data_IF_828338945902
#
_entry.id   IF_828338945902
#
_cell.length_a   1.000
_cell.length_b   1.000
_cell.length_c   1.000
_cell.angle_alpha   90.00
_cell.angle_beta   90.00
_cell.angle_gamma   90.00
#
_symmetry.space_group_name_H-M   'P 1'
#
loop_
_entity.id
_entity.type
_entity.pdbx_description
1 polymer ?
#
# COMPACT_ATOMS: atom_id res chain seq x y z
N UNK A 1 -44.68 30.38 49.99
CA UNK A 1 -45.21 29.37 50.32
C UNK A 1 -45.62 29.05 48.91
N UNK A 2 -45.38 27.76 48.50
CA UNK A 2 -45.03 26.55 48.91
C UNK A 2 -43.94 25.83 47.66
N UNK A 3 -43.16 25.19 47.93
CA UNK A 3 -42.11 23.63 48.35
C UNK A 3 -42.62 22.89 47.29
N UNK A 4 -40.68 22.69 46.86
CA UNK A 4 -40.71 21.13 46.28
C UNK A 4 -41.42 20.26 45.52
N UNK A 5 -40.76 19.92 44.01
CA UNK A 5 -40.49 18.55 43.90
C UNK A 5 -39.46 18.22 42.94
N UNK A 6 -38.45 17.58 43.47
CA UNK A 6 -37.40 17.33 42.63
C UNK A 6 -37.24 15.32 42.11
N UNK A 7 -37.34 15.29 40.80
CA UNK A 7 -37.08 13.83 40.34
C UNK A 7 -36.17 13.76 39.72
N UNK A 8 -34.73 13.33 40.56
CA UNK A 8 -34.07 12.78 39.28
C UNK A 8 -33.89 11.07 39.09
N UNK A 9 -33.72 11.27 37.89
CA UNK A 9 -33.86 9.34 37.16
C UNK A 9 -32.45 9.04 36.87
N UNK A 10 -31.85 8.09 37.48
CA UNK A 10 -30.41 7.38 37.18
C UNK A 10 -31.23 6.02 36.85
N UNK A 11 -30.56 5.83 36.21
CA UNK A 11 -30.51 4.01 35.24
C UNK A 11 -29.13 4.43 34.17
N UNK A 12 -27.86 3.39 34.88
CA UNK A 12 -28.23 2.54 35.18
C UNK A 12 -27.41 1.87 34.40
N UNK A 13 -26.15 1.77 34.69
CA UNK A 13 -24.60 1.38 33.67
C UNK A 13 -24.74 -0.33 34.18
N UNK A 14 -24.78 -1.14 33.22
CA UNK A 14 -24.77 -2.62 33.18
C UNK A 14 -23.25 -2.60 32.52
N UNK A 15 -22.41 -3.04 33.66
CA UNK A 15 -21.20 -3.28 32.94
C UNK A 15 -21.18 -4.87 32.53
N UNK A 16 -20.94 -5.26 31.25
CA UNK A 16 -20.80 -6.72 30.98
C UNK A 16 -19.26 -6.91 30.90
N UNK A 17 -19.00 -7.66 32.27
CA UNK A 17 -17.41 -8.28 32.44
C UNK A 17 -17.68 -9.65 31.54
N UNK A 18 -17.24 -10.14 30.55
CA UNK A 18 -16.93 -11.33 29.88
C UNK A 18 -15.18 -12.12 30.04
N UNK A 19 -15.27 -12.95 30.38
CA UNK A 19 -14.36 -13.47 30.52
C UNK A 19 -14.01 -13.80 29.44
N UNK A 20 -11.86 -14.14 29.83
CA UNK A 20 -11.13 -14.11 28.79
C UNK A 20 -11.32 -16.29 28.60
N UNK A 21 -11.27 -16.23 27.56
CA UNK A 21 -10.91 -17.31 27.32
C UNK A 21 -9.45 -17.34 26.40
N UNK A 22 -8.53 -18.40 26.38
CA UNK A 22 -7.70 -18.03 25.76
C UNK A 22 -8.27 -19.20 24.23
N UNK A 23 -8.54 -17.84 22.86
CA UNK A 23 -8.23 -18.39 21.75
C UNK A 23 -6.68 -19.31 21.21
N UNK A 24 -7.00 -20.86 20.94
CA UNK A 24 -6.07 -21.65 20.15
C UNK A 24 -5.76 -20.80 19.06
N UNK A 25 -4.80 -20.65 18.67
CA UNK A 25 -4.38 -20.25 17.23
C UNK A 25 -5.39 -21.28 15.84
N UNK A 26 -6.59 -20.61 15.27
CA UNK A 26 -7.12 -20.84 14.43
C UNK A 26 -6.11 -20.35 13.25
N UNK A 27 -6.30 -20.84 12.11
CA UNK A 27 -5.53 -20.21 10.69
C UNK A 27 -6.16 -19.08 10.46
N UNK A 28 -5.74 -18.03 9.85
CA UNK A 28 -6.31 -17.21 9.52
C UNK A 28 -6.50 -17.53 7.99
N UNK A 29 -7.79 -17.74 7.94
CA UNK A 29 -8.44 -17.84 6.47
C UNK A 29 -9.31 -17.90 6.20
N UNK A 30 -10.34 -17.57 7.55
CA UNK A 30 -11.80 -17.73 7.36
C UNK A 30 -12.67 -16.14 7.50
N UNK A 31 -12.25 -14.69 7.23
CA UNK A 31 -12.64 -13.72 8.18
C UNK A 31 -11.77 -12.24 7.27
N UNK A 32 -11.60 -12.86 6.13
CA UNK A 32 -11.61 -11.63 4.95
C UNK A 32 -13.17 -11.78 4.24
N UNK A 33 -13.69 -10.36 4.20
CA UNK A 33 -14.89 -10.14 3.28
C UNK A 33 -14.47 -10.74 2.15
N UNK A 34 -15.05 -10.93 0.93
CA UNK A 34 -14.79 -10.91 -0.29
C UNK A 34 -14.46 -9.26 -0.91
N UNK A 35 -13.54 -9.22 -1.69
CA UNK A 35 -13.23 -7.62 -1.98
C UNK A 35 -14.68 -7.17 -2.70
N UNK A 36 -15.20 -7.80 -3.76
CA UNK A 36 -16.46 -7.55 -4.49
C UNK A 36 -17.86 -7.37 -3.48
N UNK A 37 -17.89 -7.33 -2.27
CA UNK A 37 -18.61 -7.10 -1.53
C UNK A 37 -18.37 -5.36 -1.24
N UNK A 38 -16.74 -5.08 -0.82
CA UNK A 38 -16.04 -4.10 -1.04
C UNK A 38 -16.62 -2.72 -1.97
N UNK A 39 -16.57 -3.60 -3.32
CA UNK A 39 -16.52 -2.72 -4.23
C UNK A 39 -18.03 -2.48 -4.60
N UNK A 40 -18.98 -3.32 -4.21
CA UNK A 40 -20.56 -3.11 -4.24
C UNK A 40 -20.91 -1.97 -2.69
N UNK A 41 -20.48 -1.87 -1.80
CA UNK A 41 -20.66 -1.02 -0.73
C UNK A 41 -20.12 0.44 -1.61
N UNK A 42 -18.65 0.67 -1.67
CA UNK A 42 -17.90 1.23 -2.51
C UNK A 42 -19.57 2.06 -3.85
N UNK A 43 -19.34 1.44 -4.34
CA UNK A 43 -20.82 1.34 -5.64
C UNK A 43 -21.88 2.12 -5.13
N UNK A 44 -22.36 1.65 -4.15
CA UNK A 44 -23.71 1.98 -2.96
C UNK A 44 -23.40 3.63 -2.91
N UNK A 45 -22.15 3.33 -1.94
CA UNK A 45 -22.18 4.74 -1.30
C UNK A 45 -21.96 5.77 -2.55
N UNK A 46 -21.25 5.91 -3.89
CA UNK A 46 -20.98 6.52 -4.61
C UNK A 46 -22.51 7.40 -5.21
N UNK A 47 -23.36 6.08 -5.07
CA UNK A 47 -24.57 6.15 -5.62
C UNK A 47 -25.59 6.80 -4.88
N UNK A 48 -25.52 6.90 -3.49
CA UNK A 48 -25.98 7.98 -2.04
C UNK A 48 -25.16 9.26 -2.25
N UNK A 49 -24.30 9.38 -2.43
CA UNK A 49 -23.49 10.24 -2.77
C UNK A 49 -24.38 11.48 -3.48
N UNK A 50 -24.54 10.84 -4.78
CA UNK A 50 -25.15 11.46 -5.88
C UNK A 50 -26.80 12.09 -5.82
N UNK A 51 -27.55 11.20 -5.43
CA UNK A 51 -29.11 11.10 -4.62
C UNK A 51 -28.82 12.12 -3.54
N UNK A 52 -27.73 12.51 -2.46
CA UNK A 52 -27.68 13.97 -1.58
C UNK A 52 -27.29 14.85 -2.49
N UNK A 53 -26.97 15.22 -3.20
CA UNK A 53 -26.73 16.49 -4.03
C UNK A 53 -27.33 16.81 -4.80
N UNK A 54 -28.51 15.91 -5.42
CA UNK A 54 -29.54 15.95 -6.06
C UNK A 54 -30.51 16.70 -5.62
N UNK A 55 -30.44 16.53 -4.50
CA UNK A 55 -31.66 16.85 -2.87
C UNK A 55 -31.66 18.33 -2.67
N UNK A 56 -30.68 18.62 -3.19
CA UNK A 56 -30.60 20.89 -3.13
C UNK A 56 -31.72 21.30 -3.82
N UNK A 57 -32.78 22.34 -3.25
CA UNK A 57 -33.60 22.92 -4.53
C UNK A 57 -33.50 23.48 -5.57
N UNK A 58 -33.47 22.54 -6.48
CA UNK A 58 -33.13 23.36 -7.98
C UNK A 58 -34.37 22.72 -8.48
N UNK A 59 -35.49 23.47 -8.95
CA UNK A 59 -36.62 23.39 -10.32
C UNK A 59 -35.59 23.30 -11.08
N UNK A 60 -35.84 22.21 -12.01
CA UNK A 60 -35.67 22.10 -13.71
C UNK A 60 -37.00 20.99 -13.82
N UNK A 61 -37.42 21.73 -15.08
CA UNK A 61 -38.79 21.37 -15.68
C UNK A 61 -37.97 20.30 -16.59
N UNK A 62 -38.47 19.36 -16.87
CA UNK A 62 -39.31 18.15 -18.21
C UNK A 62 -37.77 18.14 -19.16
N UNK A 63 -37.42 17.28 -18.72
CA UNK A 63 -36.46 16.66 -20.22
C UNK A 63 -36.89 15.00 -20.60
N UNK A 64 -37.54 15.01 -21.93
CA UNK A 64 -37.92 13.82 -22.36
C UNK A 64 -37.01 13.05 -22.46
N UNK A 65 -37.90 11.40 -21.43
CA UNK A 65 -36.72 10.62 -21.36
C UNK A 65 -36.13 9.75 -22.99
N UNK A 66 -34.72 10.05 -22.77
CA UNK A 66 -33.96 9.64 -23.69
C UNK A 66 -33.31 8.04 -23.22
N UNK A 67 -34.07 6.96 -23.81
CA UNK A 67 -33.46 5.84 -23.59
C UNK A 67 -32.04 6.00 -23.01
N UNK A 68 -32.11 5.58 -21.62
CA UNK A 68 -30.12 5.66 -21.03
C UNK A 68 -29.33 4.90 -22.37
N UNK A 69 -28.68 5.52 -22.50
CA UNK A 69 -27.33 4.63 -23.69
C UNK A 69 -26.28 4.22 -22.39
N UNK A 70 -26.36 2.67 -22.44
CA UNK A 70 -25.28 2.17 -21.57
C UNK A 70 -24.34 3.17 -21.50
N UNK A 71 -23.76 3.36 -19.74
CA UNK A 71 -22.53 4.13 -19.66
C UNK A 71 -21.19 3.47 -20.32
N UNK A 72 -20.85 4.51 -21.08
CA UNK A 72 -19.48 4.11 -22.47
C UNK A 72 -18.62 4.83 -21.92
N UNK A 73 -17.61 4.44 -21.07
CA UNK A 73 -16.72 4.52 -20.49
C UNK A 73 -15.43 3.58 -20.55
N UNK A 74 -14.21 4.41 -20.84
CA UNK A 74 -13.03 3.44 -20.47
C UNK A 74 -12.34 4.26 -19.36
N UNK A 75 -10.77 3.50 -19.18
CA UNK A 75 -10.15 4.64 -18.18
C UNK A 75 -8.78 3.67 -18.77
N UNK A 76 -7.60 4.95 -19.02
CA UNK A 76 -6.60 4.90 -19.20
C UNK A 76 -5.36 6.16 -18.63
N UNK A 77 -3.91 5.84 -18.67
CA UNK A 77 -3.21 6.52 -17.54
C UNK A 77 -2.98 6.24 -16.45
N UNK A 78 -3.56 4.99 -15.90
CA UNK A 78 -3.54 4.40 -14.45
C UNK A 78 -2.04 4.53 -13.47
N UNK A 79 -2.06 5.36 -12.89
CA UNK A 79 -0.66 5.12 -11.97
C UNK A 79 -1.18 5.37 -10.64
N UNK A 80 -0.69 4.23 -9.56
CA UNK A 80 -0.72 4.35 -8.41
C UNK A 80 1.23 4.42 -8.25
N UNK A 81 0.89 5.21 -6.47
CA UNK A 81 1.50 5.83 -6.18
C UNK A 81 3.05 6.53 -6.84
N UNK A 82 2.88 7.31 -7.88
CA UNK A 82 3.39 8.07 -8.44
C UNK A 82 4.48 7.20 -9.35
N UNK A 83 3.79 5.66 -9.96
CA UNK A 83 4.44 4.39 -10.51
C UNK A 83 5.40 3.54 -9.91
N UNK A 84 5.71 4.16 -8.72
CA UNK A 84 6.28 3.31 -7.55
C UNK A 84 5.21 2.27 -6.95
N UNK A 85 6.17 1.14 -6.64
CA UNK A 85 6.01 0.10 -5.80
C UNK A 85 5.07 0.38 -4.71
N UNK A 86 4.24 0.38 -4.38
CA UNK A 86 4.02 0.11 -2.73
C UNK A 86 4.70 -0.70 -1.41
N UNK A 87 5.66 0.19 -0.59
CA UNK A 87 6.18 -0.59 0.19
C UNK A 87 5.84 -0.56 1.63
N UNK A 88 4.82 -1.51 1.93
CA UNK A 88 4.47 -1.47 3.29
C UNK A 88 5.33 -2.50 4.35
N UNK A 89 5.32 -1.67 5.87
CA UNK A 89 5.81 -1.89 6.42
C UNK A 89 5.25 -3.30 7.74
N UNK A 90 5.27 -2.95 9.04
CA UNK A 90 4.63 -3.68 9.80
C UNK A 90 3.72 -3.12 10.47
N UNK A 91 3.70 -2.04 10.76
CA UNK A 91 3.03 -1.12 11.53
C UNK A 91 3.12 0.44 11.07
N UNK A 92 1.67 1.12 11.28
CA UNK A 92 1.50 2.20 10.49
C UNK A 92 0.46 2.49 9.07
N UNK A 93 0.26 3.15 8.55
CA UNK A 93 -0.74 3.81 7.46
C UNK A 93 0.38 4.18 6.63
N UNK A 94 -0.27 3.52 4.98
CA UNK A 94 0.57 3.75 4.34
C UNK A 94 -0.10 4.22 2.92
N UNK A 95 -0.41 5.78 2.81
CA UNK A 95 -1.42 6.43 2.00
C UNK A 95 -0.62 6.53 0.62
N UNK A 96 -0.94 6.08 -0.58
CA UNK A 96 -0.79 6.29 -1.93
C UNK A 96 -1.92 7.18 -3.08
N UNK A 97 -1.29 8.07 -3.62
CA UNK A 97 -1.84 8.42 -4.72
C UNK A 97 -1.92 7.60 -5.66
N UNK A 98 -3.70 7.48 -6.30
CA UNK A 98 -3.97 6.68 -7.76
C UNK A 98 -4.96 7.59 -8.26
N UNK A 99 -4.19 7.82 -9.37
CA UNK A 99 -4.94 8.74 -10.54
C UNK A 99 -5.18 7.94 -11.79
N UNK A 100 -5.95 8.65 -12.98
CA UNK A 100 -6.40 8.06 -13.98
C UNK A 100 -7.19 8.75 -14.55
N UNK A 101 -6.89 8.89 -16.28
CA UNK A 101 -7.87 9.39 -17.16
C UNK A 101 -9.36 8.57 -17.33
N UNK A 102 -9.96 9.20 -16.83
CA UNK A 102 -11.79 8.34 -17.79
C UNK A 102 -11.87 8.95 -18.51
N UNK A 103 -12.10 8.27 -19.33
CA UNK A 103 -12.89 8.78 -20.88
C UNK A 103 -14.07 7.88 -21.18
N UNK A 104 -14.89 9.25 -21.87
CA UNK A 104 -16.04 9.10 -22.12
C UNK A 104 -16.98 9.44 -23.41
N UNK A 105 -18.19 8.97 -23.85
CA UNK A 105 -18.66 9.47 -25.14
C UNK A 105 -19.97 9.46 -24.59
N UNK A 106 -20.49 11.28 -24.77
CA UNK A 106 -21.19 11.73 -24.62
C UNK A 106 -21.24 12.78 -23.21
N UNK A 107 -22.40 13.25 -22.32
CA UNK A 107 -22.45 13.80 -21.26
C UNK A 107 -22.76 12.83 -20.55
N UNK A 108 -22.01 12.74 -19.47
CA UNK A 108 -22.13 11.93 -17.95
C UNK A 108 -23.55 12.16 -16.81
N UNK A 109 -23.82 13.50 -17.07
CA UNK A 109 -24.68 14.24 -16.53
C UNK A 109 -24.19 14.26 -14.81
N UNK A 110 -24.51 13.89 -13.74
CA UNK A 110 -24.41 13.91 -11.92
C UNK A 110 -23.72 12.80 -12.55
N UNK A 111 -21.84 12.30 -12.11
CA UNK A 111 -21.17 11.18 -11.60
C UNK A 111 -21.09 10.96 -10.82
N UNK A 112 -20.44 9.48 -10.42
CA UNK A 112 -19.25 9.78 -9.24
C UNK A 112 -18.27 8.51 -9.76
N UNK A 113 -17.42 8.14 -9.46
CA UNK A 113 -16.05 7.31 -9.70
C UNK A 113 -14.96 7.31 -8.38
N UNK A 114 -14.88 6.09 -8.25
CA UNK A 114 -13.76 5.52 -7.00
C UNK A 114 -12.90 4.40 -7.53
N UNK A 115 -11.64 4.47 -7.28
CA UNK A 115 -10.79 3.21 -7.95
C UNK A 115 -10.17 2.14 -6.57
N UNK A 116 -9.74 1.43 -6.78
CA UNK A 116 -9.59 0.42 -6.01
C UNK A 116 -8.23 -0.66 -6.49
N UNK A 117 -7.91 -1.25 -5.69
CA UNK A 117 -6.56 -1.96 -5.99
C UNK A 117 -6.26 -3.30 -5.23
N UNK A 118 -6.82 -4.39 -5.95
CA UNK A 118 -6.93 -5.37 -5.72
C UNK A 118 -5.92 -6.70 -6.20
N UNK A 119 -6.02 -7.46 -5.17
CA UNK A 119 -4.37 -8.88 -5.40
C UNK A 119 -5.64 -10.49 -6.10
N UNK A 120 -5.51 -10.51 -7.11
CA UNK A 120 -6.12 -11.44 -7.72
C UNK A 120 -6.09 -11.60 -9.10
N UNK A 121 -7.12 -12.24 -9.68
CA UNK A 121 -7.28 -12.60 -11.24
C UNK A 121 -8.75 -11.07 -11.79
N UNK A 122 -9.17 -11.13 -11.07
CA UNK A 122 -10.47 -9.98 -11.06
C UNK A 122 -11.19 -9.77 -9.97
N UNK A 123 -12.02 -9.11 -9.63
CA UNK A 123 -12.26 -8.29 -8.58
C UNK A 123 -13.36 -9.12 -7.69
N UNK A 124 -13.86 -10.52 -8.54
CA UNK A 124 -14.39 -11.58 -8.09
C UNK A 124 -13.76 -12.49 -7.35
N UNK A 125 -12.62 -12.88 -8.38
CA UNK A 125 -11.74 -13.48 -7.28
C UNK A 125 -10.43 -13.37 -6.84
N UNK A 126 -11.24 -12.05 -6.47
CA UNK A 126 -9.46 -11.16 -5.78
C UNK A 126 -9.53 -11.54 -3.85
N UNK A 127 -8.77 -12.24 -3.81
CA UNK A 127 -7.67 -12.79 -2.41
C UNK A 127 -7.75 -11.46 -1.59
N UNK A 128 -7.57 -10.48 -1.78
CA UNK A 128 -7.63 -8.79 -0.64
C UNK A 128 -7.92 -8.14 -1.95
N UNK A 129 -8.04 -6.53 -1.28
CA UNK A 129 -7.92 -5.14 -2.12
C UNK A 129 -8.77 -4.17 -0.81
N UNK A 130 -7.79 -3.23 -1.68
CA UNK A 130 -8.36 -1.76 -1.02
C UNK A 130 -9.14 -1.04 -1.80
N UNK A 131 -10.48 -0.03 -1.28
CA UNK A 131 -11.16 0.85 -2.30
C UNK A 131 -10.24 2.06 -1.81
N UNK A 132 -10.43 3.13 -3.13
CA UNK A 132 -10.01 4.39 -2.50
C UNK A 132 -10.93 5.56 -1.02
N UNK A 133 -10.23 5.66 -0.37
CA UNK A 133 -10.70 6.05 0.67
C UNK A 133 -11.76 7.43 0.79
N UNK A 134 -11.96 8.20 -0.56
CA UNK A 134 -13.04 8.16 -0.90
C UNK A 134 -13.45 8.79 -2.50
N UNK A 135 -14.85 9.11 -2.96
CA UNK A 135 -14.84 9.51 -4.28
C UNK A 135 -13.54 10.04 -5.17
N UNK A 136 -13.44 9.74 -5.96
CA UNK A 136 -12.15 9.95 -7.04
C UNK A 136 -12.49 11.79 -7.41
N UNK A 137 -12.00 12.83 -7.03
CA UNK A 137 -11.47 14.14 -7.58
C UNK A 137 -11.39 14.56 -8.92
N UNK A 138 -12.15 14.70 -9.93
CA UNK A 138 -12.26 14.33 -11.68
C UNK A 138 -12.00 15.69 -11.60
N UNK A 139 -11.35 16.66 -12.60
CA UNK A 139 -10.90 17.91 -13.49
C UNK A 139 -10.72 17.30 -15.13
N UNK A 140 -12.25 18.03 -15.69
CA UNK A 140 -12.13 17.95 -17.08
C UNK A 140 -10.55 18.38 -18.23
N UNK A 141 -10.20 17.76 -18.69
CA UNK A 141 -9.20 17.75 -19.51
C UNK A 141 -9.59 17.92 -21.44
N UNK A 142 -10.38 17.13 -21.48
CA UNK A 142 -11.32 17.68 -22.50
C UNK A 142 -12.63 17.17 -22.70
N UNK A 143 -13.45 17.99 -23.64
CA UNK A 143 -15.01 16.59 -23.52
C UNK A 143 -15.39 15.62 -24.00
N UNK A 144 -14.33 15.00 -23.63
CA UNK A 144 -14.45 13.53 -23.49
C UNK A 144 -13.46 13.21 -22.74
N UNK A 145 -12.54 13.52 -21.80
CA UNK A 145 -11.75 13.12 -20.96
C UNK A 145 -11.78 13.94 -19.51
N UNK A 146 -11.84 13.04 -18.47
CA UNK A 146 -11.56 13.89 -17.23
C UNK A 146 -10.63 13.05 -16.57
N UNK A 147 -9.33 14.14 -15.99
CA UNK A 147 -8.38 13.56 -14.95
C UNK A 147 -9.38 13.21 -13.55
N UNK A 148 -8.82 12.22 -12.69
CA UNK A 148 -9.18 11.97 -11.48
C UNK A 148 -8.07 11.28 -10.68
N UNK A 149 -7.94 11.74 -10.10
CA UNK A 149 -7.23 11.94 -8.55
C UNK A 149 -8.23 11.02 -7.05
N UNK A 150 -7.48 9.86 -6.67
CA UNK A 150 -7.73 9.78 -4.92
C UNK A 150 -6.93 9.32 -4.39
N UNK A 151 -6.79 9.16 -3.08
CA UNK A 151 -6.01 8.10 -2.39
C UNK A 151 -6.39 6.60 -2.02
N UNK A 152 -5.28 5.84 -1.68
CA UNK A 152 -5.85 4.36 -1.34
C UNK A 152 -4.95 4.62 -0.16
N UNK A 153 -4.66 3.99 1.02
CA UNK A 153 -4.14 3.78 2.47
C UNK A 153 -4.51 1.77 2.65
N UNK A 154 -3.38 1.98 2.78
CA UNK A 154 -2.89 0.29 2.88
C UNK A 154 -2.43 0.21 4.50
N UNK A 155 -3.32 -0.73 5.41
CA UNK A 155 -2.86 -1.20 6.40
C UNK A 155 -2.36 -2.27 6.62
N UNK A 156 -1.12 -2.31 7.31
CA UNK A 156 -0.63 -3.46 7.23
C UNK A 156 -1.01 -5.23 7.90
N UNK A 157 -1.83 -4.78 9.32
CA UNK A 157 -2.50 -5.54 9.75
C UNK A 157 -3.97 -6.55 9.18
N UNK A 158 -3.90 -5.54 7.97
CA UNK A 158 -5.44 -5.81 7.28
C UNK A 158 -4.51 -6.95 5.87
N UNK A 159 -3.28 -7.24 6.04
CA UNK A 159 -2.39 -8.12 5.18
C UNK A 159 -1.74 -8.75 5.46
N UNK A 160 -1.27 -10.26 4.53
CA UNK A 160 -1.12 -11.52 4.95
C UNK A 160 0.47 -11.88 3.85
N UNK A 161 1.38 -12.21 4.47
CA UNK A 161 2.44 -12.47 3.52
C UNK A 161 2.42 -12.53 1.90
N UNK A 162 1.37 -13.56 2.15
CA UNK A 162 0.91 -14.03 0.35
C UNK A 162 0.41 -12.82 -0.38
N UNK A 163 -0.39 -11.93 -0.07
CA UNK A 163 -0.61 -10.92 -0.49
C UNK A 163 0.32 -9.68 -1.10
N UNK A 164 1.89 -9.96 -0.80
CA UNK A 164 2.88 -9.40 -1.53
C UNK A 164 2.89 -10.23 -2.97
N UNK A 165 2.81 -8.89 -3.68
CA UNK A 165 3.44 -9.24 -5.31
C UNK A 165 2.24 -8.35 -6.20
N UNK A 166 1.87 -8.61 -7.49
CA UNK A 166 1.56 -7.47 -8.10
C UNK A 166 -0.19 -7.60 -7.97
N UNK A 167 -0.54 -6.34 -7.90
CA UNK A 167 -1.90 -6.10 -7.93
C UNK A 167 -2.44 -5.01 -9.27
N UNK A 168 -3.74 -5.50 -9.30
CA UNK A 168 -4.80 -5.00 -9.92
C UNK A 168 -5.37 -3.43 -9.48
N UNK A 169 -5.65 -2.76 -10.53
CA UNK A 169 -6.49 -1.69 -10.35
C UNK A 169 -7.61 -1.95 -10.78
N UNK A 170 -9.34 -1.54 -10.20
CA UNK A 170 -10.15 -1.13 -10.85
C UNK A 170 -10.54 -0.06 -10.64
N UNK A 171 -11.46 0.01 -11.67
CA UNK A 171 -12.57 1.85 -11.42
C UNK A 171 -13.75 1.22 -11.55
N UNK A 172 -14.85 2.01 -10.52
CA UNK A 172 -16.33 2.03 -10.52
C UNK A 172 -16.60 3.46 -11.28
N UNK A 173 -17.56 4.08 -11.76
CA UNK A 173 -18.07 4.68 -12.28
C UNK A 173 -19.75 4.72 -12.22
N UNK A 174 -20.21 5.62 -11.50
CA UNK A 174 -21.58 5.42 -11.45
C UNK A 174 -22.30 6.71 -11.58
N UNK A 175 -23.47 6.90 -12.32
CA UNK A 175 -24.21 7.80 -12.98
C UNK A 175 -25.61 7.81 -12.21
N UNK A 176 -26.53 8.46 -12.36
CA UNK A 176 -27.88 8.40 -11.87
C UNK A 176 -28.90 6.91 -12.24
N UNK A 177 -28.60 6.48 -13.35
CA UNK A 177 -29.11 5.79 -14.03
C UNK A 177 -28.18 4.44 -14.41
N UNK A 178 -26.65 4.22 -14.17
CA UNK A 178 -26.32 3.48 -14.31
C UNK A 178 -24.73 3.18 -13.45
N UNK A 179 -24.39 2.20 -13.63
CA UNK A 179 -22.70 1.67 -12.83
C UNK A 179 -22.15 0.83 -14.30
N UNK A 180 -20.96 1.16 -14.19
CA UNK A 180 -19.57 0.10 -14.96
C UNK A 180 -18.34 0.53 -13.53
N UNK A 181 -18.45 -1.15 -13.54
CA UNK A 181 -16.95 -1.51 -12.77
C UNK A 181 -16.21 -1.80 -14.02
N UNK A 182 -14.73 -1.23 -13.78
CA UNK A 182 -13.78 -1.32 -15.07
C UNK A 182 -12.65 -2.33 -14.14
N UNK A 183 -12.29 -3.41 -14.57
CA UNK A 183 -11.47 -4.15 -13.72
C UNK A 183 -10.27 -3.91 -14.75
N UNK A 184 -8.96 -4.60 -14.04
CA UNK A 184 -7.31 -4.75 -14.95
C UNK A 184 -7.12 -3.50 -15.70
N UNK A 185 -7.36 -2.40 -15.09
CA UNK A 185 -6.79 -1.27 -15.66
C UNK A 185 -5.44 -0.15 -15.70
N UNK A 186 -4.95 -0.95 -14.93
CA UNK A 186 -3.70 -0.90 -14.02
C UNK A 186 -3.29 -1.72 -13.45
N UNK A 187 -1.79 -1.94 -12.85
CA UNK A 187 -0.98 -2.65 -12.15
C UNK A 187 0.16 -2.05 -11.23
N UNK A 188 0.33 -2.54 -10.07
CA UNK A 188 1.42 -2.19 -9.44
C UNK A 188 1.74 -2.99 -8.37
N UNK A 189 2.58 -3.17 -8.00
CA UNK A 189 3.27 -4.51 -7.05
C UNK A 189 3.43 -3.33 -5.39
N UNK A 190 2.45 -4.15 -4.87
CA UNK A 190 2.52 -4.41 -3.09
C UNK A 190 3.48 -5.47 -2.44
N UNK A 191 4.41 -4.73 -1.69
CA UNK A 191 5.55 -5.75 -1.43
C UNK A 191 5.89 -5.29 -0.43
N UNK A 192 6.59 -6.35 0.72
CA UNK A 192 6.69 -6.09 2.42
C UNK A 192 8.16 -5.22 2.08
N UNK A 193 8.36 -4.48 3.01
CA UNK A 193 9.43 -3.73 3.56
C UNK A 193 10.67 -4.41 4.00
N UNK A 194 11.95 -4.56 3.34
CA UNK A 194 12.82 -4.71 3.34
C UNK A 194 13.91 -3.90 4.41
N UNK A 195 14.62 -4.35 5.29
CA UNK A 195 15.88 -3.75 6.21
C UNK A 195 17.24 -4.37 6.09
N UNK A 196 18.16 -3.59 6.17
CA UNK A 196 19.26 -4.05 5.74
C UNK A 196 20.23 -3.35 6.57
N UNK A 197 21.15 -4.51 7.76
CA UNK A 197 22.15 -3.37 8.27
C UNK A 197 23.76 -3.77 7.82
N UNK A 198 24.59 -3.01 8.01
CA UNK A 198 26.30 -3.54 8.02
C UNK A 198 26.94 -3.27 9.15
N UNK A 199 27.90 -3.16 9.39
CA UNK A 199 28.86 -3.64 10.58
C UNK A 199 30.52 -4.16 9.46
N UNK A 200 31.48 -3.42 10.09
CA UNK A 200 33.03 -3.60 9.38
C UNK A 200 33.78 -3.45 10.61
N UNK A 201 34.56 -4.56 10.68
CA UNK A 201 35.59 -4.82 11.90
C UNK A 201 36.75 -5.62 11.42
N UNK A 202 38.22 -5.30 11.70
CA UNK A 202 38.31 -4.36 13.15
C UNK A 202 38.62 -3.08 12.35
N UNK A 203 38.37 -2.22 13.43
CA UNK A 203 38.46 -0.72 13.33
C UNK A 203 39.22 0.06 14.24
N UNK A 204 40.27 0.32 14.10
CA UNK A 204 40.96 0.71 12.78
C UNK A 204 41.70 -0.48 12.27
N UNK A 205 42.23 -0.53 10.98
CA UNK A 205 42.40 -1.60 10.48
C UNK A 205 44.09 -0.98 9.71
N UNK A 206 44.79 -2.06 9.59
CA UNK A 206 46.05 -1.97 8.74
C UNK A 206 45.77 -2.06 7.51
N UNK A 207 46.30 -1.11 6.49
CA UNK A 207 46.21 -1.26 5.03
C UNK A 207 46.92 -2.81 4.44
N UNK A 208 45.90 -3.39 3.39
CA UNK A 208 46.05 -4.45 3.33
C UNK A 208 45.78 -5.70 4.17
N UNK A 209 45.32 -5.59 5.36
CA UNK A 209 44.69 -6.63 6.41
C UNK A 209 43.15 -6.63 5.72
N UNK A 210 42.69 -8.04 6.54
CA UNK A 210 41.42 -8.17 6.18
C UNK A 210 40.15 -7.63 6.94
N UNK A 211 39.46 -7.05 6.21
CA UNK A 211 38.17 -6.16 7.28
C UNK A 211 36.65 -7.41 6.68
N UNK A 212 36.57 -7.63 8.14
CA UNK A 212 34.89 -8.43 8.12
C UNK A 212 34.05 -7.74 8.23
N UNK A 213 33.08 -7.92 7.30
CA UNK A 213 31.83 -7.35 6.89
C UNK A 213 30.42 -8.10 7.52
N UNK A 214 30.14 -7.42 8.12
CA UNK A 214 28.56 -8.25 8.94
C UNK A 214 27.51 -7.47 8.85
N UNK A 215 26.23 -7.91 9.15
CA UNK A 215 24.90 -7.58 8.76
C UNK A 215 23.53 -8.56 8.63
N UNK A 216 22.94 -7.86 8.80
CA UNK A 216 21.11 -8.88 8.52
C UNK A 216 20.40 -8.02 7.64
N UNK A 217 19.85 -9.05 6.93
CA UNK A 217 18.99 -8.76 5.91
C UNK A 217 17.52 -9.16 6.64
N UNK A 218 16.17 -8.34 6.86
CA UNK A 218 15.05 -8.78 7.35
C UNK A 218 14.40 -8.15 6.33
N UNK A 219 12.77 -8.96 6.65
CA UNK A 219 11.66 -8.20 6.05
C UNK A 219 10.48 -8.15 6.88
N UNK A 220 9.50 -7.23 6.57
CA UNK A 220 8.45 -7.37 7.03
C UNK A 220 7.57 -8.21 7.07
N UNK A 221 6.70 -9.04 7.83
CA UNK A 221 6.27 -10.18 8.06
C UNK A 221 4.80 -9.85 8.82
N UNK A 222 4.21 -9.66 7.57
CA UNK A 222 2.63 -8.96 8.26
C UNK A 222 1.69 -9.78 9.10
N UNK A 223 1.72 -11.06 8.87
CA UNK A 223 1.41 -12.23 9.55
C UNK A 223 1.43 -12.66 11.22
N UNK A 224 2.84 -11.93 11.41
CA UNK A 224 3.53 -11.94 12.88
C UNK A 224 3.62 -10.55 13.03
N UNK A 225 3.12 -9.23 12.57
CA UNK A 225 3.75 -7.88 12.46
C UNK A 225 5.10 -7.59 12.68
N UNK A 226 5.95 -8.37 12.88
CA UNK A 226 7.65 -8.26 12.93
C UNK A 226 8.64 -8.44 11.59
N UNK A 227 9.68 -7.95 12.02
CA UNK A 227 10.58 -8.16 11.03
C UNK A 227 11.19 -9.15 11.27
N UNK A 228 11.19 -10.52 10.44
CA UNK A 228 11.84 -11.84 10.28
C UNK A 228 13.16 -11.89 9.40
N UNK A 229 14.03 -13.10 9.54
CA UNK A 229 15.49 -13.07 8.99
C UNK A 229 14.76 -13.28 6.97
N UNK A 230 15.83 -12.46 6.35
CA UNK A 230 14.89 -12.68 4.59
C UNK A 230 16.66 -13.47 4.01
N UNK A 231 15.82 -14.95 3.87
CA UNK A 231 17.05 -15.69 3.80
C UNK A 231 16.84 -15.56 2.18
N UNK A 232 18.64 -16.44 1.83
CA UNK A 232 18.74 -17.12 -0.09
C UNK A 232 18.67 -15.26 -0.91
N UNK A 233 18.65 -14.37 -0.17
CA UNK A 233 18.68 -13.12 -1.20
C UNK A 233 19.95 -12.81 -1.30
N UNK A 234 20.07 -12.18 -2.67
CA UNK A 234 21.48 -11.52 -3.17
C UNK A 234 21.64 -10.23 -2.72
N UNK A 235 22.52 -9.86 -1.80
CA UNK A 235 22.74 -8.65 -1.43
C UNK A 235 24.74 -8.03 -1.91
N UNK A 236 24.36 -7.10 -2.10
CA UNK A 236 26.05 -6.58 -3.10
C UNK A 236 26.48 -5.31 -1.45
N UNK A 237 27.57 -5.90 -1.44
CA UNK A 237 28.92 -4.73 -0.53
C UNK A 237 29.11 -4.01 -1.47
N UNK A 238 29.06 -2.82 -1.19
CA UNK A 238 29.39 -1.38 -2.56
C UNK A 238 30.20 -0.73 -0.93
N UNK A 239 31.16 -0.04 -1.52
CA UNK A 239 32.40 1.17 -0.90
C UNK A 239 32.62 1.92 -1.68
N UNK A 240 32.46 3.47 -1.07
CA UNK A 240 32.87 4.45 -1.06
C UNK A 240 34.47 5.26 -0.62
N UNK A 241 35.07 5.96 -1.21
CA UNK A 241 36.13 6.69 -0.80
C UNK A 241 35.75 7.37 0.66
N UNK A 242 36.15 7.87 1.64
CA UNK A 242 36.09 9.26 2.30
C UNK A 242 35.75 10.53 1.64
N UNK A 243 36.48 10.56 0.41
CA UNK A 243 36.46 11.84 0.07
C UNK A 243 35.51 11.66 -1.23
N UNK A 244 34.55 10.72 -1.50
CA UNK A 244 33.82 10.63 -2.45
C UNK A 244 32.08 10.14 -2.03
N UNK A 245 31.29 10.62 -2.86
CA UNK A 245 29.24 10.50 -2.34
C UNK A 245 29.64 9.27 -3.51
N UNK A 246 30.29 9.18 -4.23
CA UNK A 246 29.74 7.95 -4.92
C UNK A 246 29.91 6.20 -4.73
N UNK A 247 29.27 5.11 -4.45
CA UNK A 247 29.18 3.89 -3.90
C UNK A 247 29.72 2.88 -5.24
N UNK A 248 30.44 2.04 -5.07
CA UNK A 248 31.00 1.06 -6.33
C UNK A 248 30.35 -0.29 -5.73
N UNK A 249 30.02 -1.47 -6.36
CA UNK A 249 29.79 -2.29 -6.47
C UNK A 249 31.70 -2.96 -5.70
N UNK A 250 31.73 -4.06 -4.43
CA UNK A 250 32.30 -4.81 -4.35
C UNK A 250 32.96 -6.00 -4.52
N UNK A 251 31.19 -6.45 -3.93
CA UNK A 251 31.00 -7.87 -3.63
C UNK A 251 29.68 -8.75 -3.52
N UNK A 252 29.13 -9.35 -4.05
CA UNK A 252 27.69 -10.07 -4.15
C UNK A 252 27.62 -11.10 -3.20
N UNK A 253 27.19 -11.35 -2.00
CA UNK A 253 26.94 -12.19 -1.34
C UNK A 253 25.38 -12.98 -1.47
N UNK A 254 24.90 -13.78 -0.66
CA UNK A 254 23.62 -14.26 -0.31
C UNK A 254 23.71 -14.54 1.50
N UNK A 255 22.03 -14.19 1.63
CA UNK A 255 22.09 -14.22 2.87
C UNK A 255 21.37 -15.43 3.30
N UNK A 256 22.00 -16.55 4.46
CA UNK A 256 21.60 -17.21 5.27
C UNK A 256 19.88 -17.27 5.33
N UNK A 257 19.28 -19.06 5.32
CA UNK A 257 18.59 -18.76 5.89
C UNK A 257 17.86 -17.64 6.98
N UNK A 258 18.50 -17.35 7.99
CA UNK A 258 18.02 -16.29 9.07
C UNK A 258 18.37 -14.92 8.80
N UNK A 259 18.87 -14.48 7.78
CA UNK A 259 18.93 -13.49 6.50
C UNK A 259 20.39 -12.69 7.29
N UNK A 260 21.13 -13.86 7.96
CA UNK A 260 22.65 -12.73 8.51
C UNK A 260 23.48 -12.55 7.46
N UNK A 261 24.33 -11.68 7.12
CA UNK A 261 25.30 -11.35 6.14
C UNK A 261 26.29 -11.42 6.62
N UNK A 262 27.55 -12.02 6.18
CA UNK A 262 28.99 -12.03 6.70
C UNK A 262 29.59 -12.24 4.90
N UNK A 263 30.69 -11.35 4.70
CA UNK A 263 32.09 -11.54 3.87
C UNK A 263 33.23 -10.83 4.46
N UNK A 264 34.65 -10.99 3.93
CA UNK A 264 35.73 -10.24 3.88
C UNK A 264 35.89 -9.50 2.61
N UNK A 265 37.22 -8.33 3.10
CA UNK A 265 37.53 -7.61 2.04
C UNK A 265 39.03 -7.41 2.13
N UNK A 266 39.82 -6.50 1.58
CA UNK A 266 40.85 -6.01 1.85
C UNK A 266 40.82 -5.05 2.02
N UNK A 267 41.38 -4.14 3.11
CA UNK A 267 41.43 -2.23 3.60
C UNK A 267 42.13 -1.77 2.72
N UNK A 268 41.73 -1.03 2.19
CA UNK A 268 42.78 -0.33 0.61
C UNK A 268 42.66 1.22 1.37
N UNK A 269 41.89 1.69 1.68
CA UNK A 269 42.37 3.17 1.72
C UNK A 269 40.44 3.38 3.17
N UNK A 270 40.84 4.84 3.78
CA UNK A 270 39.25 5.36 4.13
C UNK A 270 38.47 4.83 3.43
N UNK A 271 37.39 5.01 3.85
CA UNK A 271 35.79 4.98 3.21
C UNK A 271 34.56 4.35 4.01
N UNK A 272 33.60 4.12 3.04
CA UNK A 272 32.48 3.46 4.05
C UNK A 272 31.79 2.44 3.51
N UNK A 273 31.84 1.42 4.00
CA UNK A 273 31.09 -0.10 3.13
C UNK A 273 29.34 -0.18 3.59
N UNK A 274 28.38 -0.41 2.74
CA UNK A 274 27.13 -0.65 2.98
C UNK A 274 26.79 -1.99 2.48
N UNK A 275 25.85 -2.17 2.91
CA UNK A 275 24.87 -3.84 2.27
C UNK A 275 24.24 -2.85 0.92
N UNK A 276 23.86 -3.47 0.06
CA UNK A 276 22.45 -3.06 -0.83
C UNK A 276 21.79 -4.25 -0.80
N UNK A 277 20.42 -4.79 -0.90
CA UNK A 277 19.36 -5.49 -1.47
C UNK A 277 18.78 -4.80 -2.57
N UNK A 278 18.50 -5.17 -3.82
CA UNK A 278 18.36 -4.52 -4.90
C UNK A 278 16.36 -4.79 -5.07
N UNK A 279 16.06 -5.72 -3.74
CA UNK A 279 14.41 -6.21 -3.83
C UNK A 279 14.28 -7.58 -4.47
N UNK A 280 13.18 -7.52 -4.50
CA UNK A 280 12.46 -8.99 -5.10
C UNK A 280 11.35 -8.89 -5.37
N UNK A 281 10.48 -10.07 -6.08
CA UNK A 281 9.01 -9.96 -6.85
C UNK A 281 8.43 -9.47 -5.24
N UNK A 282 8.55 -9.92 -4.20
CA UNK A 282 7.61 -9.63 -2.73
C UNK A 282 8.37 -8.80 -1.83
N UNK A 283 9.50 -8.45 -2.09
CA UNK A 283 10.38 -7.27 -1.09
C UNK A 283 10.88 -6.07 -1.68
N UNK A 284 10.26 -5.11 -0.86
CA UNK A 284 10.87 -3.42 -1.27
C UNK A 284 12.92 -3.74 -0.88
N UNK A 285 12.80 -2.61 -2.13
CA UNK A 285 14.76 -2.53 -1.95
C UNK A 285 15.14 -2.15 -0.72
N UNK A 286 16.14 -2.49 -0.42
CA UNK A 286 17.12 -1.76 1.28
C UNK A 286 18.64 -1.70 1.15
N UNK A 287 18.42 -0.59 1.51
CA UNK A 287 20.24 0.02 1.74
C UNK A 287 20.20 0.66 2.90
N UNK A 288 21.85 -0.50 3.44
CA UNK A 288 22.02 0.25 4.47
C UNK A 288 22.83 1.54 4.48
N UNK A 289 22.42 2.31 5.90
CA UNK A 289 23.82 3.39 6.40
C UNK A 289 25.20 2.78 6.18
N UNK A 290 25.86 3.46 5.76
CA UNK A 290 27.39 3.14 5.58
C UNK A 290 28.07 3.14 6.86
N UNK A 291 28.72 2.19 7.07
CA UNK A 291 29.96 1.80 8.24
C UNK A 291 31.26 2.42 7.62
N UNK A 292 31.95 3.64 8.56
CA UNK A 292 33.19 4.16 8.14
C UNK A 292 34.27 3.35 8.84
N UNK A 293 34.96 2.94 8.51
CA UNK A 293 36.60 2.19 8.11
C UNK A 293 37.93 3.21 8.30
N UNK A 294 38.29 3.31 9.37
CA UNK A 294 39.97 4.07 9.09
C UNK A 294 40.77 3.05 9.53
N UNK A 295 41.99 3.27 7.89
CA UNK A 295 42.60 2.20 7.62
C UNK A 295 44.62 2.94 7.61
N UNK A 296 45.00 2.70 8.31
CA UNK A 296 46.51 3.02 8.92
C UNK A 296 47.53 2.21 7.90
#
# INVERSE_FOLDING_TARGET
MRIRATVAAVTGALALSALVVPAVAQAADDTRPSFGATVGDTTADLKAGLKADASAPAARSGASVKAAAALDVTVSGVTVNNNKDVVVGTTGSYTVPLTYTLNHTGDLGAYGTAAMIYHGTSVEDATWGFASDDAAACTEVSSTALKCSTTVTFLPDELINTDAGTWRVGVVVVTEDDEKLLENVGTRKVLRTSKVTVNAAPEPVKKGATLTITGKLTRADWDTSKYVGYGSQSVVLQYRAKSSSTYTNVKGIKSTSTGALKTTVKASADGYYRFVFNGSPTGGKATATGDYVDVK
#
